data_IF_025654905870
#
_entry.id   IF_025654905870
#
_cell.length_a   1.000
_cell.length_b   1.000
_cell.length_c   1.000
_cell.angle_alpha   90.00
_cell.angle_beta   90.00
_cell.angle_gamma   90.00
#
_symmetry.space_group_name_H-M   'P 1'
#
loop_
_entity.id
_entity.type
_entity.pdbx_description
1 polymer ?
#
# COMPACT_ATOMS: atom_id res chain seq x y z
N UNK A 1 17.58 46.77 -9.63
CA UNK A 1 15.99 46.39 -9.53
C UNK A 1 15.69 45.57 -10.92
N UNK A 2 16.28 44.85 -11.35
CA UNK A 2 16.16 43.69 -12.50
C UNK A 2 15.99 42.66 -11.46
N UNK A 3 16.92 42.34 -10.45
CA UNK A 3 17.03 41.38 -9.99
C UNK A 3 16.00 40.96 -8.68
N UNK A 4 15.61 42.23 -8.09
CA UNK A 4 14.15 42.07 -7.51
C UNK A 4 12.55 41.58 -8.39
N UNK A 5 12.66 42.01 -10.01
CA UNK A 5 11.96 42.04 -10.89
C UNK A 5 11.57 40.26 -10.82
N UNK A 6 13.18 39.54 -11.23
CA UNK A 6 13.32 38.58 -11.47
C UNK A 6 12.56 37.56 -10.44
N UNK A 7 13.21 37.61 -9.13
CA UNK A 7 12.46 37.52 -8.09
C UNK A 7 11.22 37.15 -7.57
N UNK A 8 10.36 38.27 -8.12
CA UNK A 8 9.18 38.57 -7.83
C UNK A 8 8.15 37.50 -8.90
N UNK A 9 8.69 37.35 -10.05
CA UNK A 9 8.23 36.84 -11.36
C UNK A 9 8.56 34.97 -11.04
N UNK A 10 9.63 34.51 -10.53
CA UNK A 10 9.43 33.39 -9.78
C UNK A 10 8.71 33.63 -8.69
N UNK A 11 8.68 33.57 -7.75
CA UNK A 11 7.54 33.60 -6.46
C UNK A 11 6.36 33.52 -7.12
N UNK A 12 5.68 34.21 -8.06
CA UNK A 12 4.16 34.03 -8.82
C UNK A 12 4.36 33.32 -9.26
N UNK A 13 5.00 32.92 -10.44
CA UNK A 13 4.94 31.50 -10.94
C UNK A 13 5.25 30.49 -10.22
N UNK A 14 5.84 30.23 -9.01
CA UNK A 14 5.70 29.32 -8.05
C UNK A 14 4.48 28.68 -7.27
N UNK A 15 3.79 30.03 -6.76
CA UNK A 15 2.51 30.08 -6.19
C UNK A 15 1.35 29.75 -6.63
N UNK A 16 1.44 29.93 -8.57
CA UNK A 16 0.75 29.45 -9.50
C UNK A 16 0.52 28.15 -9.81
N UNK A 17 1.71 27.52 -9.60
CA UNK A 17 2.05 26.27 -10.14
C UNK A 17 2.04 25.86 -8.69
N UNK A 18 2.13 25.73 -7.74
CA UNK A 18 1.43 25.22 -6.07
C UNK A 18 0.33 25.14 -6.33
N UNK A 19 -0.46 26.30 -6.53
CA UNK A 19 -2.37 26.31 -6.89
C UNK A 19 -2.47 25.18 -7.79
N UNK A 20 -1.89 25.57 -9.33
CA UNK A 20 -2.82 24.08 -10.00
C UNK A 20 -2.00 22.98 -9.51
N UNK A 21 -1.27 22.86 -9.43
CA UNK A 21 -0.79 21.32 -8.55
C UNK A 21 -1.65 20.96 -7.39
N UNK A 22 -1.50 21.37 -6.51
CA UNK A 22 -2.56 21.40 -5.62
C UNK A 22 -4.25 20.93 -5.84
N UNK A 23 -4.72 22.06 -6.59
CA UNK A 23 -6.20 21.40 -7.25
C UNK A 23 -6.06 20.27 -8.04
N UNK A 24 -5.20 20.07 -9.06
CA UNK A 24 -5.00 18.62 -9.67
C UNK A 24 -4.50 17.27 -8.54
N UNK A 25 -4.11 17.46 -7.85
CA UNK A 25 -4.72 16.59 -6.54
C UNK A 25 -5.82 16.47 -5.86
N UNK A 26 -6.12 17.23 -5.48
CA UNK A 26 -7.83 17.22 -5.15
C UNK A 26 -8.38 16.79 -6.05
N UNK A 27 -8.38 16.46 -6.91
CA UNK A 27 -9.21 16.41 -8.21
C UNK A 27 -9.03 15.06 -8.56
N UNK A 28 -7.74 14.38 -8.74
CA UNK A 28 -7.28 12.97 -8.55
C UNK A 28 -7.68 12.26 -7.30
N UNK A 29 -7.56 13.01 -6.41
CA UNK A 29 -8.36 12.35 -4.83
C UNK A 29 -9.96 12.18 -4.94
N UNK A 30 -10.56 12.84 -5.43
CA UNK A 30 -12.00 12.91 -5.56
C UNK A 30 -12.29 11.94 -6.46
N UNK A 31 -11.44 11.54 -7.93
CA UNK A 31 -11.57 10.66 -8.69
C UNK A 31 -11.71 9.39 -8.55
N UNK A 32 -10.55 9.36 -7.62
CA UNK A 32 -10.14 8.04 -7.01
C UNK A 32 -10.75 7.93 -5.54
N UNK A 33 -11.54 8.69 -5.39
CA UNK A 33 -12.53 8.10 -4.46
C UNK A 33 -13.90 7.72 -4.71
N UNK A 34 -14.12 8.78 -5.87
CA UNK A 34 -15.72 8.31 -6.59
C UNK A 34 -15.22 6.65 -7.37
N UNK A 35 -14.51 6.29 -7.91
CA UNK A 35 -14.19 4.79 -8.37
C UNK A 35 -14.27 3.94 -7.30
N UNK A 36 -14.00 4.28 -6.33
CA UNK A 36 -12.99 2.89 -4.93
C UNK A 36 -14.26 3.29 -4.05
N UNK A 37 -15.41 3.90 -3.91
CA UNK A 37 -16.17 4.37 -2.56
C UNK A 37 -17.08 2.95 -2.32
N UNK A 38 -17.19 2.11 -3.51
CA UNK A 38 -18.12 1.22 -3.79
C UNK A 38 -17.37 -0.41 -3.42
N UNK A 39 -16.07 -0.28 -3.07
CA UNK A 39 -14.52 -1.12 -2.53
C UNK A 39 -15.08 -1.22 -1.30
N UNK A 40 -16.21 -2.42 -0.64
CA UNK A 40 -16.30 -2.36 0.54
C UNK A 40 -16.15 -3.78 1.09
N UNK A 41 -15.22 -4.32 2.38
CA UNK A 41 -15.47 -5.54 3.48
C UNK A 41 -16.85 -5.86 3.39
N UNK A 42 -17.58 -7.04 2.57
CA UNK A 42 -18.68 -7.72 2.37
C UNK A 42 -18.45 -8.50 3.12
N UNK A 43 -17.69 -9.44 2.97
CA UNK A 43 -17.81 -11.01 4.12
C UNK A 43 -16.23 -11.37 4.56
N UNK A 44 -16.56 -12.15 5.27
CA UNK A 44 -15.01 -12.65 5.79
C UNK A 44 -13.92 -13.12 5.02
N UNK A 45 -14.15 -14.57 4.29
CA UNK A 45 -13.61 -14.87 3.62
C UNK A 45 -14.30 -15.44 2.07
N UNK A 46 -13.63 -15.31 1.07
CA UNK A 46 -14.30 -15.97 -0.59
C UNK A 46 -13.83 -17.36 -0.68
N UNK A 47 -13.04 -17.76 0.27
CA UNK A 47 -12.55 -19.02 0.10
C UNK A 47 -11.65 -19.55 -1.38
N UNK A 48 -11.46 -18.18 -2.03
CA UNK A 48 -10.15 -18.24 -2.56
C UNK A 48 -8.84 -19.01 -2.54
N UNK A 49 -8.57 -19.99 -2.78
CA UNK A 49 -6.77 -20.41 -3.03
C UNK A 49 -5.81 -19.38 -3.77
N UNK A 50 -6.45 -18.53 -4.41
CA UNK A 50 -5.40 -17.39 -5.51
C UNK A 50 -4.74 -16.78 -4.26
N UNK A 51 -3.66 -16.50 -4.56
CA UNK A 51 -2.73 -15.54 -4.18
C UNK A 51 -1.88 -15.01 -5.41
N UNK A 52 -0.74 -14.23 -4.79
CA UNK A 52 0.06 -13.74 -5.02
C UNK A 52 1.08 -13.85 -4.72
N UNK A 53 2.46 -14.34 -5.26
CA UNK A 53 3.71 -14.81 -4.91
C UNK A 53 4.92 -13.32 -4.80
N UNK A 54 5.14 -13.37 -3.23
CA UNK A 54 5.72 -11.89 -2.96
C UNK A 54 7.59 -12.44 -3.14
N UNK A 55 8.01 -11.42 -3.31
CA UNK A 55 9.39 -11.67 -3.18
C UNK A 55 9.74 -10.18 -2.99
N UNK A 56 10.92 -10.15 -2.66
CA UNK A 56 11.60 -8.95 -2.57
C UNK A 56 12.35 -8.17 -3.62
N UNK A 57 11.75 -6.97 -3.53
CA UNK A 57 11.79 -5.96 -4.80
C UNK A 57 13.56 -5.53 -5.23
N UNK A 58 14.28 -6.31 -5.93
CA UNK A 58 15.72 -5.83 -6.45
C UNK A 58 15.81 -5.31 -7.71
N UNK A 59 16.40 -4.12 -7.76
CA UNK A 59 16.84 -3.54 -8.96
C UNK A 59 18.48 -2.77 -8.83
N UNK A 60 18.85 -3.23 -9.91
CA UNK A 60 20.46 -3.28 -9.89
C UNK A 60 21.79 -3.88 -8.90
N UNK A 61 21.05 -4.61 -8.03
CA UNK A 61 21.90 -5.45 -7.03
C UNK A 61 21.46 -4.88 -5.67
N UNK A 62 20.79 -3.73 -5.85
CA UNK A 62 20.10 -3.17 -4.41
C UNK A 62 18.94 -3.64 -3.66
N UNK A 63 18.23 -4.24 -2.83
CA UNK A 63 17.12 -4.36 -2.18
C UNK A 63 16.26 -2.75 -2.32
N UNK A 64 15.41 -2.12 -2.73
CA UNK A 64 14.40 -1.57 -2.90
C UNK A 64 13.25 -1.82 -2.06
N UNK A 65 12.84 -2.88 -1.77
CA UNK A 65 11.64 -3.42 -0.85
C UNK A 65 12.11 -4.70 -0.78
N UNK A 66 12.19 -4.65 1.33
CA UNK A 66 12.34 -6.38 1.61
C UNK A 66 11.12 -7.31 1.51
N UNK A 67 11.25 -8.19 1.68
CA UNK A 67 10.31 -9.46 1.33
C UNK A 67 8.93 -9.25 2.81
N UNK A 68 9.65 -8.75 3.95
CA UNK A 68 9.22 -8.64 5.38
C UNK A 68 8.39 -6.99 5.18
N UNK A 69 8.25 -5.46 4.33
CA UNK A 69 7.50 -4.97 3.80
C UNK A 69 6.53 -5.18 3.19
N UNK A 70 6.37 -6.20 1.97
CA UNK A 70 5.21 -6.61 1.03
C UNK A 70 4.30 -7.74 1.71
N UNK A 71 5.02 -8.73 2.28
CA UNK A 71 4.49 -9.61 3.15
C UNK A 71 3.27 -9.20 4.32
N UNK A 72 4.29 -8.00 5.48
CA UNK A 72 3.36 -7.93 6.68
C UNK A 72 1.76 -7.04 6.12
N UNK A 73 1.47 -7.65 7.27
CA UNK A 73 -0.48 -7.66 7.17
C UNK A 73 -1.44 -8.18 6.36
N UNK A 74 -0.53 -9.26 5.56
CA UNK A 74 -1.13 -9.96 4.75
C UNK A 74 -1.36 -11.38 4.82
N UNK A 75 -2.79 -11.83 4.61
CA UNK A 75 -2.94 -13.33 4.81
C UNK A 75 -2.11 -14.20 4.14
N UNK A 76 -1.52 -15.11 4.66
CA UNK A 76 -0.88 -16.63 3.52
C UNK A 76 -1.99 -17.09 2.73
N UNK A 77 -1.59 -17.40 1.81
CA UNK A 77 -2.60 -18.00 0.90
C UNK A 77 -2.35 -19.36 0.21
N UNK A 78 -1.18 -19.92 1.35
CA UNK A 78 -0.82 -21.19 1.09
C UNK A 78 0.18 -21.30 2.84
N UNK A 79 0.65 -22.83 2.95
CA UNK A 79 1.07 -22.82 3.83
C UNK A 79 3.05 -22.18 3.72
N UNK A 80 3.06 -21.89 5.04
CA UNK A 80 5.01 -21.79 4.58
C UNK A 80 5.22 -22.37 5.43
N UNK A 81 6.48 -23.26 4.43
CA UNK A 81 6.87 -24.26 5.26
C UNK A 81 8.75 -23.98 5.36
N UNK A 82 9.10 -24.75 6.73
CA UNK A 82 10.32 -24.03 6.84
C UNK A 82 11.10 -25.17 5.64
N UNK A 83 12.55 -24.48 4.96
CA UNK A 83 13.18 -24.97 4.23
C UNK A 83 14.36 -25.86 4.85
N UNK A 84 14.82 -25.78 6.22
CA UNK A 84 15.52 -26.92 6.62
C UNK A 84 14.73 -28.01 7.17
N UNK A 85 13.53 -27.99 7.42
CA UNK A 85 12.88 -29.03 8.20
C UNK A 85 11.87 -29.48 7.59
N UNK A 86 11.36 -28.90 6.39
CA UNK A 86 9.42 -29.13 5.89
C UNK A 86 8.73 -29.42 6.52
N UNK A 87 8.41 -28.66 7.73
CA UNK A 87 7.61 -28.55 8.75
C UNK A 87 6.66 -26.88 8.43
N UNK A 88 5.56 -27.41 8.59
CA UNK A 88 4.46 -26.61 8.32
C UNK A 88 4.89 -25.20 9.46
N UNK A 89 5.53 -23.89 8.82
CA UNK A 89 5.40 -22.71 9.73
C UNK A 89 4.27 -22.16 10.21
N UNK A 90 3.66 -21.97 9.30
CA UNK A 90 2.28 -21.09 9.51
C UNK A 90 0.95 -21.58 8.44
N UNK A 91 0.13 -21.78 8.52
CA UNK A 91 -1.01 -22.22 8.07
C UNK A 91 -1.76 -21.26 6.78
N UNK A 92 -1.80 -22.07 6.15
CA UNK A 92 -2.75 -20.84 4.55
C UNK A 92 -3.92 -20.05 5.79
N UNK A 93 -4.08 -19.11 5.55
CA UNK A 93 -5.06 -17.92 6.17
C UNK A 93 -5.05 -17.47 7.78
N UNK A 94 -3.45 -17.56 7.84
CA UNK A 94 -2.90 -16.80 9.10
C UNK A 94 -2.81 -15.46 8.59
N UNK A 95 -3.11 -14.57 9.70
CA UNK A 95 -2.79 -13.30 9.55
C UNK A 95 -0.60 -12.95 9.82
N UNK A 96 -0.13 -12.57 8.84
CA UNK A 96 1.11 -12.43 8.66
C UNK A 96 1.37 -10.86 9.80
N UNK A 97 1.81 -11.45 11.01
CA UNK A 97 2.26 -10.26 12.05
C UNK A 97 3.86 -10.01 11.86
N UNK A 98 4.35 -9.15 13.02
CA UNK A 98 5.29 -8.28 12.73
C UNK A 98 7.00 -9.33 13.13
N UNK A 99 6.46 -10.00 13.97
CA UNK A 99 7.10 -11.28 14.46
C UNK A 99 7.35 -12.39 13.79
N UNK A 100 5.84 -12.66 13.14
CA UNK A 100 6.31 -14.08 12.11
C UNK A 100 7.09 -13.87 11.01
N UNK A 101 6.80 -12.51 10.33
CA UNK A 101 7.62 -12.01 9.39
C UNK A 101 8.85 -11.97 9.91
N UNK A 102 9.45 -11.18 10.92
CA UNK A 102 11.07 -11.64 11.34
C UNK A 102 11.12 -12.64 11.18
N UNK A 103 10.92 -13.92 11.77
CA UNK A 103 11.22 -15.25 11.67
C UNK A 103 11.05 -15.84 10.10
N UNK A 104 10.19 -15.23 9.54
CA UNK A 104 10.51 -15.69 7.94
C UNK A 104 11.48 -14.96 7.29
N UNK A 105 11.72 -13.70 7.25
CA UNK A 105 12.94 -13.17 7.27
C UNK A 105 14.60 -14.06 7.35
N UNK A 106 14.64 -14.10 9.18
CA UNK A 106 15.52 -14.94 9.51
C UNK A 106 15.84 -16.51 8.95
N UNK A 107 15.09 -16.87 8.70
CA UNK A 107 14.92 -18.33 8.00
C UNK A 107 14.83 -18.33 6.68
N UNK A 108 15.45 -17.10 6.11
CA UNK A 108 15.77 -17.08 4.34
C UNK A 108 14.84 -17.75 3.40
N UNK A 109 13.50 -17.34 3.92
CA UNK A 109 12.55 -17.33 2.81
C UNK A 109 12.46 -16.52 1.83
N UNK A 110 12.45 -16.60 0.71
CA UNK A 110 12.88 -15.33 -0.65
C UNK A 110 11.23 -15.58 -1.20
N UNK A 111 10.32 -16.21 -1.48
CA UNK A 111 8.93 -16.47 -1.52
C UNK A 111 8.37 -16.79 -0.48
N UNK A 112 6.98 -15.84 -0.71
CA UNK A 112 5.57 -16.03 -0.17
C UNK A 112 4.39 -15.59 -0.68
N UNK A 113 3.55 -16.97 -0.77
CA UNK A 113 2.66 -16.11 -1.45
C UNK A 113 0.94 -15.78 -0.63
N UNK A 114 0.69 -14.67 -0.83
CA UNK A 114 -0.58 -13.98 0.08
C UNK A 114 -1.17 -14.06 -0.46
N UNK A 115 -2.70 -13.97 0.29
CA UNK A 115 -3.64 -13.19 -0.50
C UNK A 115 -3.65 -12.11 -0.81
N UNK A 116 -4.33 -11.14 -1.58
CA UNK A 116 -4.60 -10.15 -2.11
C UNK A 116 -6.04 -9.63 -2.99
N UNK A 117 -6.42 -8.53 -2.67
CA UNK A 117 -7.69 -8.46 -3.36
C UNK A 117 -7.85 -8.36 -5.00
N UNK A 118 -6.75 -8.50 -5.31
CA UNK A 118 -6.77 -8.44 -7.15
C UNK A 118 -7.46 -9.90 -7.34
N UNK A 119 -7.48 -10.88 -6.40
CA UNK A 119 -7.20 -12.16 -6.63
C UNK A 119 -8.18 -12.71 -5.61
N UNK A 120 -9.45 -11.72 -5.29
CA UNK A 120 -10.15 -12.05 -4.45
C UNK A 120 -11.55 -12.55 -5.50
N UNK A 121 -12.37 -13.29 -5.14
CA UNK A 121 -13.31 -13.94 -5.71
C UNK A 121 -14.77 -13.37 -5.51
N UNK A 122 -14.55 -12.74 -4.21
CA UNK A 122 -15.50 -11.45 -4.03
C UNK A 122 -16.58 -11.09 -4.78
N UNK A 123 -17.73 -11.25 -5.21
CA UNK A 123 -18.45 -10.77 -6.26
C UNK A 123 -18.80 -9.23 -6.55
N UNK A 124 -18.85 -8.64 -5.03
CA UNK A 124 -19.37 -7.13 -5.26
C UNK A 124 -18.29 -6.59 -4.02
N UNK A 125 -17.49 -6.43 -4.23
CA UNK A 125 -16.09 -5.77 -2.76
C UNK A 125 -15.50 -6.55 -2.71
N UNK A 126 -14.85 -6.65 -1.55
CA UNK A 126 -13.80 -7.38 -1.01
C UNK A 126 -14.19 -8.89 0.05
N UNK A 127 -13.28 -9.23 0.69
CA UNK A 127 -13.43 -10.16 1.65
C UNK A 127 -12.68 -9.59 2.39
N UNK A 128 -12.43 -9.97 4.40
CA UNK A 128 -11.45 -9.35 4.96
C UNK A 128 -10.16 -10.30 4.67
N UNK A 129 -9.95 -11.48 4.45
CA UNK A 129 -8.71 -12.31 4.18
C UNK A 129 -7.67 -11.97 3.12
N UNK A 130 -8.70 -11.69 2.32
CA UNK A 130 -8.02 -10.82 1.23
C UNK A 130 -7.32 -9.45 1.02
N UNK A 131 -8.26 -8.90 2.07
CA UNK A 131 -7.56 -7.51 2.41
C UNK A 131 -6.56 -7.22 3.22
N UNK A 132 -6.39 -8.29 4.17
CA UNK A 132 -5.75 -8.23 5.45
C UNK A 132 -5.76 -8.12 6.66
N UNK A 133 -4.77 -6.58 7.04
CA UNK A 133 -4.81 -6.23 8.21
C UNK A 133 -5.42 -4.83 8.32
N UNK A 134 -6.03 -4.16 9.04
CA UNK A 134 -6.46 -2.98 9.32
C UNK A 134 -5.22 -2.37 10.24
N UNK A 135 -5.04 -1.33 9.07
CA UNK A 135 -3.86 -0.51 9.62
C UNK A 135 -4.11 0.41 11.08
N UNK A 136 -5.53 0.81 11.25
CA UNK A 136 -5.86 1.76 12.23
C UNK A 136 -5.93 0.61 13.59
N UNK A 137 -6.23 -0.30 13.33
CA UNK A 137 -6.26 -1.59 15.04
C UNK A 137 -5.48 -2.29 14.80
N UNK A 138 -4.69 -3.15 13.95
CA UNK A 138 -3.47 -4.01 14.16
C UNK A 138 -4.21 -5.28 13.70
N UNK A 139 -5.34 -5.49 13.64
CA UNK A 139 -5.98 -6.90 13.52
C UNK A 139 -6.57 -6.73 11.87
N UNK A 140 -7.44 -8.32 11.83
CA UNK A 140 -7.88 -8.37 10.57
C UNK A 140 -9.18 -7.52 10.49
N UNK A 141 -9.45 -6.93 8.80
CA UNK A 141 -10.25 -6.18 8.92
C UNK A 141 -11.84 -6.40 9.04
N UNK A 142 -12.38 -5.67 9.69
CA UNK A 142 -14.09 -6.23 9.80
C UNK A 142 -14.77 -6.03 8.57
N UNK A 143 -16.11 -6.53 8.53
CA UNK A 143 -17.07 -6.38 7.53
C UNK A 143 -17.75 -5.22 7.66
N UNK A 144 -18.32 -4.63 6.68
CA UNK A 144 -18.23 -3.19 7.12
C UNK A 144 -17.63 -2.39 6.78
N UNK A 145 -16.62 -2.83 6.50
CA UNK A 145 -15.43 -1.03 6.15
C UNK A 145 -15.05 -0.87 4.99
N UNK A 146 -15.25 0.55 4.63
CA UNK A 146 -15.09 1.44 3.45
C UNK A 146 -13.40 0.95 2.98
N UNK A 147 -12.61 0.07 2.40
CA UNK A 147 -11.48 0.29 2.36
C UNK A 147 -10.89 1.07 1.25
N UNK A 148 -11.79 0.74 0.15
CA UNK A 148 -11.41 1.81 -0.95
C UNK A 148 -11.54 2.89 -1.08
N UNK A 149 -12.60 3.78 0.26
CA UNK A 149 -12.11 5.04 0.27
C UNK A 149 -10.97 5.27 1.05
N UNK A 150 -10.57 4.83 2.17
CA UNK A 150 -9.43 4.76 2.91
C UNK A 150 -8.36 4.42 2.35
N UNK A 151 -7.85 3.66 1.14
CA UNK A 151 -7.22 3.82 0.46
C UNK A 151 -6.94 4.90 -1.10
N UNK A 152 -8.16 5.47 -1.38
CA UNK A 152 -7.65 6.49 -1.89
C UNK A 152 -7.70 7.90 -1.15
N UNK A 153 -7.59 7.95 0.11
CA UNK A 153 -7.48 9.16 1.08
C UNK A 153 -6.22 9.12 1.38
N UNK A 154 -5.55 7.79 1.47
CA UNK A 154 -4.02 7.28 1.78
C UNK A 154 -3.14 8.13 0.27
N UNK A 155 -4.02 7.56 -0.51
CA UNK A 155 -3.11 7.95 -2.02
C UNK A 155 -3.01 9.47 -2.00
N UNK A 156 -4.14 10.09 -1.94
CA UNK A 156 -4.37 11.62 -2.40
C UNK A 156 -3.78 12.58 -1.21
N UNK A 157 -3.42 12.04 -0.06
CA UNK A 157 -2.93 12.95 0.99
C UNK A 157 -1.35 13.78 0.39
N UNK A 158 -0.57 12.03 0.75
CA UNK A 158 0.83 13.06 -0.14
C UNK A 158 1.00 13.53 -1.03
N UNK A 159 0.35 13.57 -2.01
CA UNK A 159 -0.01 14.29 -3.18
C UNK A 159 -0.13 15.73 -3.10
N UNK A 160 -0.64 16.30 -2.28
CA UNK A 160 -0.47 17.84 -1.49
C UNK A 160 0.19 18.24 -0.63
N UNK A 161 1.16 17.26 -0.19
CA UNK A 161 2.08 17.29 0.96
C UNK A 161 3.91 17.99 -0.65
N UNK A 162 3.79 16.87 -1.35
CA UNK A 162 4.31 16.87 -2.22
C UNK A 162 4.43 17.95 -3.03
N UNK A 163 3.61 18.43 -3.34
CA UNK A 163 3.56 19.62 -4.27
C UNK A 163 3.79 21.14 -3.05
N UNK A 164 3.60 20.88 -1.83
CA UNK A 164 4.54 21.77 -1.44
C UNK A 164 5.77 21.49 -0.91
N UNK A 165 6.35 20.56 -1.16
CA UNK A 165 7.83 20.02 -0.49
C UNK A 165 8.80 20.02 -1.68
N UNK A 166 8.46 20.45 -3.02
CA UNK A 166 9.39 20.27 -4.31
C UNK A 166 9.34 21.95 -4.22
N UNK A 167 9.12 23.13 -3.74
CA UNK A 167 9.41 24.50 -3.89
C UNK A 167 11.15 24.76 -2.86
N UNK A 168 11.10 23.97 -2.12
CA UNK A 168 11.99 24.26 -0.96
C UNK A 168 13.60 23.70 -1.28
N UNK A 169 13.38 23.03 -2.85
CA UNK A 169 14.63 22.43 -3.09
C UNK A 169 15.36 22.98 -4.33
N UNK A 170 15.15 23.97 -4.47
CA UNK A 170 15.93 24.72 -5.93
C UNK A 170 15.94 25.75 -5.60
N UNK A 171 16.48 26.12 -4.20
CA UNK A 171 16.72 27.46 -3.63
C UNK A 171 18.24 27.39 -3.53
N UNK A 172 19.07 26.81 -4.20
CA UNK A 172 21.01 26.72 -4.35
C UNK A 172 21.52 26.88 -5.75
#
# INVERSE_FOLDING_TARGET
>A
HLSIRRQRQMCIRDRADTALKTANSGYLTRRLVDVTQDLVVIEDDCGTSNGASMKALVEGGEVIEALRDRILGRVAATDIVNPETQATLYAAGTLLDEDMVEEIERLGIDEVKVRTPLTCDTRFGLCAQCYGRDLGRGTLVNAGEAVGVVAAQSIGEPGTQLTMRTFHTVSY
#
